data_IF_806118460520
#
_entry.id   IF_806118460520
#
_cell.length_a   1.000
_cell.length_b   1.000
_cell.length_c   1.000
_cell.angle_alpha   90.00
_cell.angle_beta   90.00
_cell.angle_gamma   90.00
#
_symmetry.space_group_name_H-M   'P 1'
#
loop_
_entity.id
_entity.type
_entity.pdbx_description
1 polymer ?
#
# COMPACT_ATOMS: atom_id res chain seq x y z
N UNK A 1 1.81 10.65 -5.21
CA UNK A 1 1.01 9.02 -4.77
C UNK A 1 0.01 8.62 -5.58
N UNK A 2 0.77 6.91 -5.69
CA UNK A 2 -0.58 6.11 -6.50
C UNK A 2 -0.90 5.19 -6.01
N UNK A 3 -2.27 4.67 -6.13
CA UNK A 3 -3.19 3.45 -5.13
C UNK A 3 -3.84 3.13 -6.32
N UNK A 4 -3.32 1.45 -6.38
CA UNK A 4 -4.23 0.53 -6.99
C UNK A 4 -4.51 -0.69 -6.50
N UNK A 5 -6.02 -0.99 -6.54
CA UNK A 5 -6.93 -1.90 -5.49
C UNK A 5 -6.80 -3.36 -7.09
N UNK A 6 -6.79 -4.27 -6.13
CA UNK A 6 -6.83 -5.49 -6.81
C UNK A 6 -8.09 -6.32 -6.52
N UNK A 7 -8.75 -6.51 -7.51
CA UNK A 7 -10.51 -7.27 -6.70
C UNK A 7 -9.95 -8.96 -6.29
N UNK A 8 -8.73 -9.37 -6.94
CA UNK A 8 -8.39 -10.27 -6.07
C UNK A 8 -7.56 -10.80 -4.86
N UNK A 9 -7.23 -9.54 -4.70
CA UNK A 9 -6.10 -9.04 -3.31
C UNK A 9 -4.96 -9.73 -4.11
N UNK A 10 -4.27 -10.28 -2.97
CA UNK A 10 -2.27 -10.17 -2.54
C UNK A 10 -1.72 -10.71 -3.66
N UNK A 11 -2.81 -12.17 -4.72
CA UNK A 11 -2.49 -12.91 -5.66
C UNK A 11 -2.12 -11.71 -6.88
N UNK A 12 -3.23 -11.35 -7.44
CA UNK A 12 -3.37 -10.64 -8.13
C UNK A 12 -1.87 -9.31 -8.48
N UNK A 13 -2.45 -8.87 -7.47
CA UNK A 13 -1.11 -7.76 -6.89
C UNK A 13 0.43 -8.29 -7.20
N UNK A 14 0.32 -9.35 -6.89
CA UNK A 14 1.98 -10.23 -6.89
C UNK A 14 1.84 -10.38 -8.77
N UNK A 15 1.21 -11.02 -9.10
CA UNK A 15 0.98 -11.65 -10.61
C UNK A 15 1.18 -10.24 -11.50
N UNK A 16 0.22 -9.30 -11.41
CA UNK A 16 0.94 -7.91 -11.95
C UNK A 16 1.98 -7.48 -11.73
N UNK A 17 2.63 -7.53 -10.45
CA UNK A 17 4.01 -6.80 -10.63
C UNK A 17 4.90 -7.70 -11.02
N UNK A 18 4.65 -9.11 -11.60
CA UNK A 18 5.72 -9.87 -11.88
C UNK A 18 5.30 -10.18 -13.30
N UNK A 19 4.32 -9.29 -13.75
CA UNK A 19 4.07 -9.41 -15.45
C UNK A 19 5.11 -9.03 -16.41
N UNK A 20 5.07 -9.52 -17.32
CA UNK A 20 6.45 -9.13 -18.60
C UNK A 20 6.09 -7.67 -18.86
N UNK A 21 5.28 -7.31 -19.23
CA UNK A 21 4.83 -5.66 -19.45
C UNK A 21 5.04 -4.90 -18.47
N UNK A 22 4.66 -5.39 -16.99
CA UNK A 22 5.13 -3.91 -15.69
C UNK A 22 6.62 -4.01 -15.99
N UNK A 23 7.38 -5.43 -16.02
CA UNK A 23 8.85 -5.97 -15.92
C UNK A 23 9.54 -4.87 -16.73
N UNK A 24 9.05 -5.13 -18.13
CA UNK A 24 9.70 -4.17 -19.13
C UNK A 24 9.36 -2.42 -18.91
N UNK A 25 8.58 -2.07 -18.43
CA UNK A 25 8.95 -0.59 -18.31
C UNK A 25 9.02 -0.21 -16.68
N UNK A 26 9.95 -1.17 -15.43
CA UNK A 26 9.82 -0.60 -14.46
C UNK A 26 11.39 0.00 -14.12
N UNK A 27 12.38 -0.53 -15.06
CA UNK A 27 13.53 0.54 -14.91
C UNK A 27 13.87 2.02 -15.35
N UNK A 28 12.92 1.80 -16.41
CA UNK A 28 12.52 3.73 -16.80
C UNK A 28 11.80 4.29 -15.60
N UNK A 29 11.01 3.32 -14.77
CA UNK A 29 10.47 4.49 -13.12
C UNK A 29 11.71 4.03 -12.50
N UNK A 30 12.41 2.99 -12.11
CA UNK A 30 13.22 3.18 -11.38
C UNK A 30 14.26 3.88 -11.27
N UNK A 31 14.93 4.33 -12.24
CA UNK A 31 15.66 5.04 -12.55
C UNK A 31 16.19 6.67 -12.65
N UNK A 32 14.96 6.97 -12.47
CA UNK A 32 14.66 8.36 -12.75
C UNK A 32 13.31 9.04 -11.75
N UNK A 33 12.94 8.57 -10.81
CA UNK A 33 12.37 8.68 -9.80
C UNK A 33 12.40 7.77 -8.26
N UNK A 34 12.65 8.15 -7.64
CA UNK A 34 13.11 7.55 -6.48
C UNK A 34 11.34 7.01 -5.98
N UNK A 35 11.15 6.36 -5.39
CA UNK A 35 9.48 5.87 -4.66
C UNK A 35 9.62 4.44 -4.33
N UNK A 36 8.78 4.32 -3.50
CA UNK A 36 9.06 2.96 -2.51
C UNK A 36 7.63 2.24 -3.62
N UNK A 37 7.90 0.79 -3.86
CA UNK A 37 6.68 0.31 -3.66
C UNK A 37 6.13 -1.20 -2.58
N UNK A 38 4.78 -0.45 -2.24
CA UNK A 38 4.25 -1.49 -1.33
C UNK A 38 3.52 -2.39 -1.46
N UNK A 39 3.12 -3.47 -1.99
CA UNK A 39 2.05 -4.46 -1.28
C UNK A 39 1.71 -4.93 -0.39
N UNK A 40 0.71 -4.24 0.00
CA UNK A 40 -0.02 -4.29 1.42
C UNK A 40 -1.45 -4.94 0.83
N UNK A 41 -1.86 -5.98 1.80
CA UNK A 41 -3.08 -6.82 2.17
C UNK A 41 -4.26 -5.69 2.27
N UNK A 42 -5.27 -6.06 1.83
CA UNK A 42 -6.29 -5.32 2.29
C UNK A 42 -6.91 -5.25 3.63
N UNK A 43 -7.50 -4.62 4.13
CA UNK A 43 -8.33 -4.68 5.75
C UNK A 43 -9.59 -5.64 5.61
N UNK A 44 -9.65 -6.31 6.36
CA UNK A 44 -11.22 -7.07 6.54
C UNK A 44 -12.70 -6.34 6.47
N UNK A 45 -13.56 -7.29 6.50
CA UNK A 45 -15.05 -6.98 6.20
C UNK A 45 -15.60 -6.00 7.49
N UNK A 46 -15.66 -4.78 7.32
CA UNK A 46 -16.25 -3.86 8.97
C UNK A 46 -14.83 -3.27 9.39
N UNK A 47 -13.81 -3.06 8.71
CA UNK A 47 -12.43 -2.43 8.98
C UNK A 47 -12.97 -0.84 9.28
N UNK A 48 -12.81 -0.01 10.39
CA UNK A 48 -13.19 0.99 10.33
C UNK A 48 -12.22 1.97 10.79
N UNK A 49 -11.39 2.93 9.96
CA UNK A 49 -10.01 3.52 10.24
C UNK A 49 -10.48 4.28 11.28
N UNK A 50 -11.73 4.74 11.60
CA UNK A 50 -11.56 6.15 12.23
C UNK A 50 -11.39 5.26 14.30
N UNK A 51 -12.01 4.22 14.32
CA UNK A 51 -11.55 3.33 15.19
C UNK A 51 -10.15 3.10 15.79
N UNK A 52 -9.80 2.74 14.75
CA UNK A 52 -7.82 1.96 14.42
C UNK A 52 -7.56 3.50 14.53
N UNK A 53 -7.68 4.64 14.01
CA UNK A 53 -7.19 6.04 14.40
C UNK A 53 -7.61 6.12 15.52
N UNK A 54 -8.31 6.60 16.17
CA UNK A 54 -8.78 6.61 17.84
C UNK A 54 -7.72 5.82 18.80
N UNK A 55 -7.38 4.82 18.68
CA UNK A 55 -6.77 3.05 19.22
C UNK A 55 -5.15 3.98 19.47
N UNK A 56 -4.60 4.30 18.15
CA UNK A 56 -3.72 4.73 17.49
C UNK A 56 -2.58 5.34 18.65
N UNK A 57 -3.68 7.00 18.62
CA UNK A 57 -3.57 7.84 18.74
C UNK A 57 -3.91 8.06 20.36
N UNK A 58 -4.73 7.04 21.52
CA UNK A 58 -4.52 6.86 22.72
C UNK A 58 -3.38 5.87 23.47
N UNK A 59 -2.98 5.29 22.17
CA UNK A 59 -1.56 4.04 23.06
C UNK A 59 -0.34 4.97 22.23
N UNK A 60 0.09 6.39 21.64
CA UNK A 60 1.17 7.27 21.70
C UNK A 60 0.94 8.23 21.71
N UNK A 61 0.13 8.98 22.69
CA UNK A 61 -0.41 10.48 22.54
C UNK A 61 0.46 11.38 22.44
N UNK A 62 1.72 11.09 22.91
CA UNK A 62 3.09 11.99 22.27
C UNK A 62 3.62 11.60 20.91
N UNK A 63 3.72 10.67 20.17
CA UNK A 63 4.14 10.39 18.85
C UNK A 63 2.82 10.83 17.96
N UNK A 64 2.25 11.39 18.45
CA UNK A 64 0.84 12.22 17.91
C UNK A 64 -0.06 13.36 18.24
N UNK A 65 0.80 13.78 19.19
CA UNK A 65 0.55 15.19 19.08
C UNK A 65 1.18 16.64 17.99
N UNK A 66 0.30 17.25 17.45
CA UNK A 66 0.56 18.41 16.28
C UNK A 66 1.15 19.32 17.15
#
# INVERSE_FOLDING_TARGET
MVLIEFPGGMADAREWYASPAYQDILALRTDHIEGDVILAEGVGPGYDPLKRAEKLRSADPSGYAR
#
